data_IF_854303568330
#
_entry.id   IF_854303568330
#
_cell.length_a   1.000
_cell.length_b   1.000
_cell.length_c   1.000
_cell.angle_alpha   90.00
_cell.angle_beta   90.00
_cell.angle_gamma   90.00
#
_symmetry.space_group_name_H-M   'P 1'
#
loop_
_entity.id
_entity.type
_entity.pdbx_description
1 polymer ?
#
# COMPACT_ATOMS: atom_id res chain seq x y z
N UNK A 1 2.43 -30.52 -8.86
CA UNK A 1 2.64 -28.59 -8.83
C UNK A 1 3.50 -27.94 -9.81
N UNK A 2 4.83 -28.52 -9.46
CA UNK A 2 5.90 -27.86 -9.88
C UNK A 2 6.17 -27.69 -11.65
N UNK A 3 5.77 -28.92 -11.88
CA UNK A 3 5.26 -29.33 -13.73
C UNK A 3 4.59 -28.48 -13.90
N UNK A 4 3.14 -28.10 -13.44
CA UNK A 4 2.03 -27.70 -14.12
C UNK A 4 2.32 -26.72 -14.10
N UNK A 5 2.62 -25.91 -12.96
CA UNK A 5 3.28 -23.96 -13.49
C UNK A 5 4.26 -24.23 -14.01
N UNK A 6 5.27 -25.02 -14.46
CA UNK A 6 6.07 -24.53 -15.91
C UNK A 6 5.36 -24.69 -17.11
N UNK A 7 4.37 -25.31 -17.29
CA UNK A 7 4.07 -25.01 -18.27
C UNK A 7 2.69 -23.93 -18.41
N UNK A 8 2.40 -23.01 -17.08
CA UNK A 8 1.07 -22.31 -17.06
C UNK A 8 1.61 -21.04 -16.36
N UNK A 9 2.34 -20.12 -17.18
CA UNK A 9 2.71 -18.58 -16.02
C UNK A 9 1.82 -18.50 -15.43
N UNK A 10 0.53 -18.04 -16.12
CA UNK A 10 -0.52 -17.36 -15.95
C UNK A 10 -1.32 -17.73 -14.60
N UNK A 11 -1.14 -19.05 -13.80
CA UNK A 11 -1.02 -19.50 -12.85
C UNK A 11 -0.66 -18.76 -11.88
N UNK A 12 0.06 -18.24 -11.79
CA UNK A 12 1.03 -17.47 -11.00
C UNK A 12 0.95 -16.26 -10.86
N UNK A 13 0.74 -15.23 -11.89
CA UNK A 13 -0.36 -14.27 -11.87
C UNK A 13 -1.26 -14.15 -11.54
N UNK A 14 -2.34 -15.27 -11.71
CA UNK A 14 -3.43 -15.17 -11.48
C UNK A 14 -3.56 -15.82 -10.18
N UNK A 15 -2.08 -16.13 -9.02
CA UNK A 15 -2.40 -16.50 -7.61
C UNK A 15 -2.01 -15.41 -7.16
N UNK A 16 -0.93 -14.39 -7.86
CA UNK A 16 -0.80 -13.21 -7.05
C UNK A 16 -1.59 -11.78 -7.48
N UNK A 17 -2.72 -11.98 -8.23
CA UNK A 17 -3.62 -11.08 -8.21
C UNK A 17 -4.75 -11.15 -6.74
N UNK A 18 -5.04 -12.86 -6.62
CA UNK A 18 -6.01 -13.52 -5.83
C UNK A 18 -5.45 -12.87 -4.51
N UNK A 19 -4.20 -12.95 -4.37
CA UNK A 19 -3.35 -12.29 -2.93
C UNK A 19 -3.58 -11.32 -2.60
N UNK A 20 -3.16 -10.26 -3.99
CA UNK A 20 -2.88 -8.88 -3.92
C UNK A 20 -4.51 -8.48 -3.80
N UNK A 21 -5.30 -8.82 -4.10
CA UNK A 21 -6.52 -8.37 -4.05
C UNK A 21 -7.56 -8.38 -2.59
N UNK A 22 -6.42 -9.38 -2.16
CA UNK A 22 -7.58 -9.73 -0.75
C UNK A 22 -6.37 -8.85 0.76
N UNK A 23 -5.11 -8.79 0.19
CA UNK A 23 -3.76 -8.35 1.06
C UNK A 23 -4.19 -6.63 0.92
N UNK A 24 -4.82 -6.07 0.28
CA UNK A 24 -5.24 -4.75 0.32
C UNK A 24 -5.43 -4.07 2.04
N UNK A 25 -5.31 -4.68 2.58
CA UNK A 25 -6.31 -4.53 3.85
C UNK A 25 -6.22 -2.22 4.17
N UNK A 26 -4.96 -1.80 4.37
CA UNK A 26 -5.20 -0.64 4.58
C UNK A 26 -6.11 0.26 3.62
N UNK A 27 -6.35 -0.12 2.57
CA UNK A 27 -7.52 0.65 1.44
C UNK A 27 -8.51 0.63 2.10
N UNK A 28 -9.01 -0.29 2.43
CA UNK A 28 -10.43 -0.98 3.06
C UNK A 28 -10.61 -1.08 4.86
N UNK A 29 -9.84 -0.11 5.08
CA UNK A 29 -9.71 0.38 6.45
C UNK A 29 -11.27 1.35 6.97
N UNK A 30 -11.28 2.42 6.22
CA UNK A 30 -12.63 2.69 6.05
C UNK A 30 -13.76 2.19 6.41
N UNK A 31 -14.47 1.00 6.12
CA UNK A 31 -15.39 0.22 6.14
C UNK A 31 -15.44 -0.68 7.57
N UNK A 32 -14.13 -1.01 7.93
CA UNK A 32 -13.95 -1.42 9.42
C UNK A 32 -13.99 -0.22 10.87
N UNK A 33 -13.96 0.78 10.56
CA UNK A 33 -13.75 1.43 11.66
C UNK A 33 -14.73 1.81 12.62
N UNK A 34 -16.12 2.16 11.63
CA UNK A 34 -17.07 2.47 12.69
C UNK A 34 -17.59 1.74 13.18
N UNK A 35 -17.69 -0.16 12.45
CA UNK A 35 -17.90 -1.64 13.26
C UNK A 35 -17.21 -1.34 14.53
N UNK A 36 -15.40 -1.29 14.56
CA UNK A 36 -14.60 -1.45 15.23
C UNK A 36 -14.39 -0.89 16.03
N UNK A 37 -15.04 0.69 16.00
CA UNK A 37 -15.59 1.93 17.35
C UNK A 37 -16.73 1.40 18.28
N UNK A 38 -17.66 0.90 17.87
CA UNK A 38 -18.50 0.20 17.96
C UNK A 38 -18.23 -0.96 19.11
N UNK A 39 -17.27 -1.89 18.52
CA UNK A 39 -17.40 -3.00 18.95
C UNK A 39 -16.05 -3.13 20.33
N UNK A 40 -15.50 -2.54 20.32
CA UNK A 40 -14.07 -1.84 21.21
C UNK A 40 -13.76 -0.90 22.07
N UNK A 41 -15.08 -0.20 21.77
CA UNK A 41 -15.12 1.24 22.59
C UNK A 41 -14.24 2.37 22.44
N UNK A 42 -13.46 1.84 21.06
CA UNK A 42 -12.56 2.96 20.76
C UNK A 42 -12.77 4.64 20.48
N UNK A 43 -12.23 5.29 20.16
CA UNK A 43 -12.83 6.83 20.17
C UNK A 43 -12.15 7.05 19.26
N UNK A 44 -12.35 7.73 18.20
CA UNK A 44 -12.19 8.28 16.72
C UNK A 44 -10.67 8.02 16.22
N UNK A 45 -9.87 8.90 16.97
CA UNK A 45 -8.43 8.83 17.01
C UNK A 45 -8.23 7.85 17.18
N UNK A 46 -8.47 6.90 18.27
CA UNK A 46 -7.88 5.63 18.37
C UNK A 46 -7.99 4.59 17.39
N UNK A 47 -9.03 4.53 17.01
CA UNK A 47 -9.54 3.74 15.37
C UNK A 47 -8.74 4.41 14.25
N UNK A 48 -8.37 5.71 14.00
CA UNK A 48 -7.74 5.85 13.33
C UNK A 48 -6.44 5.70 12.93
N UNK A 49 -6.07 5.62 14.41
CA UNK A 49 -4.56 4.65 14.66
C UNK A 49 -4.42 3.86 14.44
N UNK A 50 -5.23 2.85 14.36
CA UNK A 50 -5.29 1.54 14.03
C UNK A 50 -4.63 1.53 12.65
N UNK A 51 -5.37 1.93 11.48
CA UNK A 51 -4.61 2.56 10.04
C UNK A 51 -2.84 2.72 10.30
N UNK A 52 -2.76 4.20 10.81
CA UNK A 52 -1.31 4.57 10.73
C UNK A 52 -1.07 2.97 11.41
N UNK A 53 -1.10 2.85 12.36
CA UNK A 53 0.35 1.36 12.90
C UNK A 53 -0.38 0.22 12.31
N UNK A 54 -1.08 -0.08 11.33
CA UNK A 54 -1.06 -0.97 10.22
C UNK A 54 -0.24 -0.53 9.01
N UNK A 55 -0.05 0.56 8.45
CA UNK A 55 0.98 1.31 7.40
C UNK A 55 2.18 1.44 8.29
N UNK A 56 2.50 1.66 9.28
CA UNK A 56 3.74 1.51 9.66
C UNK A 56 4.63 0.36 9.80
N UNK A 57 3.35 -1.06 10.43
CA UNK A 57 4.16 -2.34 10.32
C UNK A 57 4.48 -2.91 8.77
N UNK A 58 3.39 -1.95 8.07
CA UNK A 58 3.51 -2.62 6.79
C UNK A 58 5.17 -1.97 6.37
N UNK A 59 5.57 -0.58 6.46
CA UNK A 59 6.84 -0.13 6.12
C UNK A 59 7.93 -0.56 6.75
N UNK A 60 7.70 -1.16 8.31
CA UNK A 60 8.94 -1.76 8.72
C UNK A 60 8.96 -3.34 8.51
N UNK A 61 7.91 -3.74 8.19
CA UNK A 61 8.07 -5.40 7.36
C UNK A 61 8.43 -5.27 6.03
N UNK A 62 8.68 -4.47 5.25
CA UNK A 62 8.89 -4.09 4.05
C UNK A 62 10.41 -4.72 3.82
N UNK A 63 11.23 -4.35 5.01
CA UNK A 63 12.73 -4.42 5.21
C UNK A 63 12.87 -6.43 5.02
N UNK A 64 12.37 -6.80 6.26
CA UNK A 64 12.10 -8.27 6.00
C UNK A 64 11.54 -9.04 5.55
N UNK A 65 10.49 -8.52 4.87
CA UNK A 65 10.10 -9.13 3.74
C UNK A 65 10.83 -9.26 2.44
N UNK A 66 11.03 -7.99 2.17
CA UNK A 66 12.78 -8.26 1.07
C UNK A 66 13.58 -9.14 1.28
N UNK A 67 13.91 -9.22 2.76
CA UNK A 67 15.18 -10.16 3.02
C UNK A 67 15.18 -11.60 2.65
N UNK A 68 13.93 -12.04 3.57
CA UNK A 68 13.13 -13.22 3.20
C UNK A 68 13.06 -14.38 1.83
N UNK A 69 12.36 -13.17 1.15
CA UNK A 69 12.01 -13.60 -0.20
C UNK A 69 13.37 -12.84 -0.94
N UNK A 70 14.42 -12.55 -0.67
CA UNK A 70 15.76 -12.85 -1.79
C UNK A 70 16.58 -14.11 -0.93
N UNK A 71 16.44 -14.64 0.41
CA UNK A 71 16.63 -15.54 0.84
C UNK A 71 16.16 -16.55 0.37
N UNK A 72 14.95 -16.80 1.01
CA UNK A 72 14.04 -17.82 0.84
C UNK A 72 13.09 -18.35 0.41
N UNK A 73 13.01 -17.26 -1.08
CA UNK A 73 12.16 -17.04 -1.82
C UNK A 73 11.01 -16.80 -1.72
N UNK A 74 9.93 -16.41 -2.84
CA UNK A 74 8.86 -15.91 -2.69
C UNK A 74 7.88 -16.37 -2.39
N UNK A 75 7.47 -18.01 -2.19
CA UNK A 75 6.96 -19.32 -1.45
C UNK A 75 6.18 -19.21 0.14
N UNK A 76 7.90 -18.55 0.60
CA UNK A 76 8.22 -18.65 2.00
C UNK A 76 7.81 -17.80 2.84
N UNK A 77 8.45 -16.08 1.78
CA UNK A 77 7.73 -14.98 2.30
C UNK A 77 6.23 -15.17 2.36
N UNK A 78 6.00 -15.64 1.14
CA UNK A 78 3.89 -15.23 0.67
C UNK A 78 3.42 -16.27 2.08
N UNK A 79 3.83 -17.35 2.29
CA UNK A 79 3.03 -18.20 3.21
C UNK A 79 3.26 -17.40 4.69
N UNK A 80 4.42 -16.83 5.28
CA UNK A 80 4.36 -16.19 6.29
C UNK A 80 4.01 -15.18 6.49
N UNK A 81 3.46 -14.21 5.08
CA UNK A 81 2.69 -13.07 5.09
C UNK A 81 1.46 -13.86 5.32
N UNK A 82 0.74 -14.81 4.87
CA UNK A 82 -0.59 -15.29 4.86
C UNK A 82 -0.70 -15.72 6.05
N UNK A 83 0.48 -16.27 7.01
CA UNK A 83 -0.19 -17.03 8.52
C UNK A 83 -0.13 -15.27 9.31
N UNK A 84 0.72 -14.13 9.09
CA UNK A 84 0.00 -12.96 9.41
C UNK A 84 -0.78 -12.53 9.67
N UNK A 85 -1.41 -12.31 8.64
CA UNK A 85 -2.48 -12.04 8.10
C UNK A 85 -3.84 -12.88 8.82
N UNK A 86 -3.70 -14.25 8.71
CA UNK A 86 -4.95 -15.15 9.19
C UNK A 86 -4.54 -14.67 11.12
N UNK A 87 -3.46 -14.49 11.17
CA UNK A 87 -3.17 -14.70 12.66
C UNK A 87 -3.85 -13.47 13.46
N UNK A 88 -3.27 -12.36 12.87
CA UNK A 88 -3.95 -10.72 13.34
C UNK A 88 -5.39 -10.66 13.07
N UNK A 89 -6.02 -11.60 11.87
CA UNK A 89 -8.03 -11.51 12.01
C UNK A 89 -8.41 -11.88 13.14
N UNK A 90 -7.52 -13.12 13.17
CA UNK A 90 -8.29 -14.14 14.49
C UNK A 90 -7.93 -13.36 15.56
N UNK A 91 -6.45 -13.25 16.12
CA UNK A 91 -6.27 -12.34 16.76
C UNK A 91 -7.34 -11.10 17.51
N UNK A 92 -7.22 -10.33 16.87
CA UNK A 92 -8.16 -9.04 16.66
C UNK A 92 -10.04 -9.30 16.83
N UNK A 93 -10.54 -11.21 16.78
CA UNK A 93 -11.45 -11.17 16.95
C UNK A 93 -11.59 -11.24 18.69
N UNK A 94 -10.59 -12.19 19.16
CA UNK A 94 -10.16 -12.48 20.43
C UNK A 94 -9.59 -11.22 21.65
N UNK A 95 -9.46 -9.60 20.91
CA UNK A 95 -9.51 -8.54 21.86
C UNK A 95 -10.59 -8.08 22.53
N UNK A 96 -10.36 -8.25 23.68
CA UNK A 96 -11.04 -7.70 25.41
C UNK A 96 -11.90 -6.65 24.83
N UNK A 97 -13.10 -6.09 25.04
CA UNK A 97 -13.72 -4.45 25.00
C UNK A 97 -12.64 -4.13 25.84
N UNK A 98 -12.60 -4.24 26.84
CA UNK A 98 -11.52 -3.56 28.26
C UNK A 98 -10.24 -2.90 27.78
N UNK A 99 -10.11 -3.76 26.87
CA UNK A 99 -8.05 -3.42 26.52
C UNK A 99 -8.47 -3.12 24.89
N UNK A 100 -8.35 -2.42 24.67
CA UNK A 100 -8.52 -1.66 23.36
C UNK A 100 -7.00 -1.26 22.44
N UNK A 101 -5.85 -1.25 23.30
CA UNK A 101 -4.95 -0.74 23.21
C UNK A 101 -4.30 -2.08 22.62
N UNK A 102 -4.86 -3.19 22.67
CA UNK A 102 -4.31 -4.54 22.51
C UNK A 102 -4.82 -4.60 20.69
N UNK A 103 -5.64 -4.11 20.38
CA UNK A 103 -6.00 -4.06 19.03
C UNK A 103 -4.93 -3.64 18.10
N UNK A 104 -4.11 -2.30 18.68
CA UNK A 104 -2.86 -2.28 17.67
C UNK A 104 -2.12 -3.61 17.50
N UNK A 105 -1.76 -4.20 18.91
CA UNK A 105 -0.73 -5.53 18.81
C UNK A 105 -1.52 -6.71 17.90
N UNK A 106 -2.45 -6.99 18.34
CA UNK A 106 -3.19 -8.26 17.45
C UNK A 106 -3.80 -8.06 16.33
N UNK A 107 -3.99 -6.67 15.67
CA UNK A 107 -4.02 -6.22 14.57
C UNK A 107 -3.35 -5.66 13.62
N UNK A 108 -3.08 -4.50 13.78
CA UNK A 108 -2.45 -3.50 12.92
C UNK A 108 -1.25 -4.78 12.75
N UNK A 109 -0.16 -4.63 14.04
CA UNK A 109 1.19 -5.06 13.83
C UNK A 109 1.54 -6.09 12.76
N UNK A 110 0.60 -7.53 13.10
CA UNK A 110 0.48 -8.82 11.76
C UNK A 110 0.32 -8.55 11.09
N UNK A 111 -1.33 -7.85 11.17
CA UNK A 111 -1.74 -7.77 9.49
C UNK A 111 -0.66 -6.74 8.15
N UNK A 112 -0.19 -5.61 8.85
CA UNK A 112 0.50 -5.19 8.34
C UNK A 112 1.80 -5.79 7.82
N UNK A 113 2.90 -5.82 8.87
CA UNK A 113 3.62 -6.52 8.24
C UNK A 113 3.24 -8.32 7.45
N UNK A 114 2.21 -8.92 7.76
CA UNK A 114 1.89 -10.32 6.48
C UNK A 114 1.53 -8.82 5.04
N UNK A 115 0.92 -8.02 4.93
CA UNK A 115 1.06 -7.24 3.85
C UNK A 115 2.07 -7.04 2.93
N UNK A 116 3.11 -6.70 4.52
CA UNK A 116 4.34 -6.40 3.26
C UNK A 116 5.43 -7.77 3.31
N UNK A 117 5.25 -8.24 3.84
CA UNK A 117 5.45 -10.19 3.01
C UNK A 117 4.86 -10.45 1.68
N UNK A 118 3.83 -10.14 1.62
CA UNK A 118 3.19 -10.60 0.05
C UNK A 118 3.55 -9.64 -0.13
N UNK A 119 3.43 -8.48 -0.93
CA UNK A 119 3.33 -7.87 -1.58
C UNK A 119 4.85 -7.83 -2.92
N UNK A 120 6.02 -7.77 -2.06
CA UNK A 120 7.11 -7.88 -2.69
C UNK A 120 7.08 -9.63 -3.14
N UNK A 121 6.54 -10.19 -2.30
CA UNK A 121 7.07 -11.93 -2.84
C UNK A 121 5.67 -12.24 -4.09
N UNK A 122 5.00 -11.64 -4.00
CA UNK A 122 4.15 -11.31 -5.48
C UNK A 122 4.89 -10.94 -6.72
N UNK A 123 5.22 -9.75 -6.15
CA UNK A 123 5.83 -8.42 -7.69
C UNK A 123 6.63 -9.08 -8.42
N UNK A 124 7.74 -9.37 -6.99
CA UNK A 124 8.73 -9.94 -7.73
C UNK A 124 8.72 -11.69 -8.58
N UNK A 125 8.30 -12.72 -8.03
CA UNK A 125 7.61 -13.95 -8.48
C UNK A 125 7.13 -13.57 -9.93
N UNK A 126 6.16 -12.49 -9.81
CA UNK A 126 5.37 -12.29 -11.16
C UNK A 126 6.35 -11.65 -12.53
N UNK A 127 6.94 -10.55 -12.15
CA UNK A 127 8.01 -10.18 -12.56
C UNK A 127 9.52 -10.95 -13.45
N UNK A 128 9.32 -11.93 -12.63
CA UNK A 128 10.38 -13.03 -13.16
C UNK A 128 9.83 -14.27 -14.31
N UNK A 129 8.44 -14.31 -13.89
CA UNK A 129 7.83 -15.21 -15.34
C UNK A 129 7.70 -14.24 -15.76
N UNK A 130 7.28 -12.85 -15.94
CA UNK A 130 6.62 -12.23 -16.74
C UNK A 130 8.13 -11.18 -17.45
N UNK A 131 8.95 -11.83 -17.55
CA UNK A 131 10.63 -11.01 -18.15
C UNK A 131 10.18 -10.39 -19.05
N UNK A 132 9.82 -10.61 -20.09
CA UNK A 132 9.51 -9.95 -21.53
C UNK A 132 8.45 -8.98 -21.57
N UNK A 133 7.42 -9.40 -20.19
CA UNK A 133 6.09 -8.21 -20.19
C UNK A 133 5.78 -8.07 -18.86
N UNK A 134 6.99 -7.57 -17.90
CA UNK A 134 6.70 -6.93 -16.68
C UNK A 134 5.85 -6.35 -16.83
N UNK A 135 5.66 -5.19 -17.68
CA UNK A 135 4.62 -4.51 -17.41
C UNK A 135 2.98 -5.15 -17.43
N UNK A 136 2.78 -6.44 -17.83
CA UNK A 136 1.73 -6.49 -17.80
C UNK A 136 1.60 -7.28 -16.63
N UNK A 137 2.54 -8.04 -15.99
CA UNK A 137 2.60 -8.84 -14.31
C UNK A 137 2.66 -7.56 -13.62
N UNK A 138 2.93 -6.30 -13.33
CA UNK A 138 2.86 -4.92 -12.59
C UNK A 138 1.71 -4.86 -12.56
N UNK A 139 0.96 -4.60 -13.89
CA UNK A 139 -0.29 -4.12 -14.23
C UNK A 139 -1.32 -4.94 -13.89
N UNK A 140 -1.56 -5.96 -14.38
CA UNK A 140 -2.51 -6.97 -13.57
C UNK A 140 -2.47 -6.85 -12.02
N UNK A 141 -1.38 -7.45 -11.36
CA UNK A 141 -0.93 -7.18 -9.84
C UNK A 141 -1.56 -5.63 -9.26
N UNK A 142 -1.30 -4.74 -9.97
CA UNK A 142 -1.80 -3.17 -9.50
C UNK A 142 -2.51 -2.82 -9.47
N UNK A 143 -3.80 -3.61 -10.33
CA UNK A 143 -4.88 -3.53 -10.19
C UNK A 143 -5.87 -4.86 -9.18
N UNK A 144 -5.06 -5.39 -9.07
CA UNK A 144 -5.80 -5.95 -8.07
C UNK A 144 -5.68 -5.46 -6.01
N UNK A 145 -4.45 -4.91 -6.25
CA UNK A 145 -4.25 -4.17 -5.29
C UNK A 145 -5.18 -3.25 -5.06
N UNK A 146 -5.24 -2.43 -6.31
CA UNK A 146 -5.96 -1.40 -6.01
C UNK A 146 -7.42 -1.48 -6.15
N UNK A 147 -8.09 -2.52 -6.56
CA UNK A 147 -9.85 -3.30 -6.69
C UNK A 147 -9.35 -3.78 -4.87
N UNK A 148 -8.73 -4.09 -3.96
CA UNK A 148 -8.79 -4.57 -2.82
C UNK A 148 -9.77 -3.67 -1.78
N UNK A 149 -9.65 -2.66 -1.82
CA UNK A 149 -10.68 -1.77 -1.09
C UNK A 149 -12.18 -2.15 -1.48
N UNK A 150 -12.28 -2.15 -2.74
CA UNK A 150 -13.83 -2.49 -3.30
C UNK A 150 -14.41 -4.01 -2.92
N UNK A 151 -13.36 -4.82 -3.17
CA UNK A 151 -13.64 -6.48 -2.72
C UNK A 151 -14.13 -6.19 -1.24
N UNK A 152 -13.04 -6.35 -0.89
CA UNK A 152 -12.74 -5.99 0.91
C UNK A 152 -13.85 -5.15 1.66
N UNK A 153 -14.22 -4.10 1.06
CA UNK A 153 -15.83 -3.42 1.49
C UNK A 153 -17.22 -4.37 1.47
N UNK A 154 -17.30 -4.89 0.37
CA UNK A 154 -18.25 -6.05 -0.44
C UNK A 154 -18.31 -7.28 0.62
N UNK A 155 -17.09 -8.14 1.38
CA UNK A 155 -16.88 -8.68 1.91
C UNK A 155 -17.11 -8.63 3.71
N UNK A 156 -16.68 -7.47 4.19
CA UNK A 156 -16.75 -6.88 5.69
C UNK A 156 -18.57 -6.44 5.83
N UNK A 157 -18.54 -5.51 4.65
CA UNK A 157 -20.53 -5.44 4.87
C UNK A 157 -21.09 -7.35 4.98
N UNK A 158 -20.75 -7.98 4.38
CA UNK A 158 -21.60 -9.45 4.24
C UNK A 158 -21.04 -9.92 5.12
N UNK A 159 -20.41 -10.34 5.93
CA UNK A 159 -19.96 -11.17 6.97
C UNK A 159 -20.20 -10.15 8.43
N UNK A 160 -20.04 -8.65 8.38
CA UNK A 160 -20.42 -8.00 9.56
C UNK A 160 -22.01 -8.11 9.95
N UNK A 161 -22.81 -8.44 8.60
CA UNK A 161 -24.08 -7.72 8.82
C UNK A 161 -24.49 -9.61 9.48
N UNK A 162 -23.54 -10.61 9.24
CA UNK A 162 -24.32 -11.98 9.67
C UNK A 162 -23.73 -12.28 10.76
N UNK A 163 -22.82 -11.84 10.94
CA UNK A 163 -22.01 -12.25 12.38
C UNK A 163 -21.24 -11.42 13.58
N UNK A 164 -21.45 -9.85 13.54
CA UNK A 164 -20.92 -8.60 13.40
C UNK A 164 -19.83 -8.84 13.22
N UNK A 165 -18.91 -7.75 13.69
CA UNK A 165 -17.45 -7.32 13.51
C UNK A 165 -16.33 -8.47 13.80
N UNK A 166 -16.46 -9.22 15.44
CA UNK A 166 -15.56 -10.23 15.67
C UNK A 166 -16.45 -11.45 14.48
N UNK A 167 -16.89 -11.93 14.33
CA UNK A 167 -17.78 -12.76 13.46
C UNK A 167 -16.84 -12.45 12.19
N UNK A 168 -16.73 -11.41 11.38
CA UNK A 168 -16.66 -10.53 10.55
C UNK A 168 -14.47 -10.93 10.54
N UNK A 169 -14.05 -10.78 11.34
CA UNK A 169 -12.64 -11.29 11.66
C UNK A 169 -11.95 -12.75 11.51
N UNK A 170 -12.91 -13.29 12.52
CA UNK A 170 -12.82 -14.74 12.08
C UNK A 170 -13.02 -15.39 10.72
N UNK A 171 -14.17 -14.81 9.71
CA UNK A 171 -14.39 -15.19 8.82
C UNK A 171 -12.96 -14.94 7.59
N UNK A 172 -12.94 -13.30 7.65
CA UNK A 172 -11.87 -12.86 6.76
C UNK A 172 -10.75 -13.48 7.28
N UNK A 173 -10.16 -13.67 8.45
CA UNK A 173 -9.05 -14.35 8.95
C UNK A 173 -8.59 -16.02 8.28
N UNK A 174 -10.23 -16.70 7.99
CA UNK A 174 -9.88 -18.16 7.90
C UNK A 174 -10.19 -18.27 6.22
N UNK A 175 -10.45 -17.15 5.05
CA UNK A 175 -10.45 -16.49 4.26
C UNK A 175 -9.66 -15.95 3.47
N UNK A 176 -8.59 -15.31 4.36
CA UNK A 176 -7.11 -15.04 4.00
C UNK A 176 -5.94 -16.25 3.96
N UNK A 177 -6.00 -16.77 4.98
CA UNK A 177 -5.57 -17.83 5.57
C UNK A 177 -5.70 -18.98 3.97
N UNK A 178 -6.63 -19.44 3.87
CA UNK A 178 -7.02 -20.38 3.13
C UNK A 178 -6.46 -19.60 1.75
N UNK A 179 -7.19 -18.42 1.19
CA UNK A 179 -6.72 -18.08 -0.19
C UNK A 179 -5.69 -17.60 -0.19
N UNK A 180 -5.00 -17.06 0.30
CA UNK A 180 -3.80 -16.23 0.45
C UNK A 180 -2.66 -17.34 0.89
N UNK A 181 -2.77 -17.78 1.68
CA UNK A 181 -2.12 -19.24 2.05
C UNK A 181 -1.82 -20.32 0.76
N UNK A 182 -3.15 -20.70 0.18
CA UNK A 182 -3.14 -21.70 -0.71
C UNK A 182 -2.73 -21.60 -2.14
N UNK A 183 -2.87 -19.98 -2.39
CA UNK A 183 -2.22 -19.15 -3.74
C UNK A 183 -0.56 -18.72 -3.53
N UNK A 184 -0.15 -18.67 -2.10
CA UNK A 184 0.95 -18.65 -2.06
C UNK A 184 2.20 -20.12 -2.36
N UNK A 185 1.16 -20.98 -2.11
CA UNK A 185 1.88 -22.73 -2.33
C UNK A 185 2.29 -22.95 -3.75
N UNK A 186 1.81 -22.09 -4.48
CA UNK A 186 1.83 -21.70 -6.16
C UNK A 186 3.15 -21.12 -6.66
N UNK A 187 3.36 -20.14 -5.44
CA UNK A 187 4.21 -18.78 -5.68
C UNK A 187 5.74 -19.79 -6.00
N UNK A 188 6.48 -19.71 -6.96
CA UNK A 188 7.92 -19.88 -7.10
C UNK A 188 8.57 -19.38 -8.52
N UNK A 189 9.67 -19.12 -8.21
CA UNK A 189 10.68 -18.75 -9.28
C UNK A 189 10.81 -19.41 -10.06
N UNK A 190 11.02 -19.26 -11.31
CA UNK A 190 11.56 -19.90 -13.13
C UNK A 190 12.70 -21.02 -12.53
N UNK A 191 12.76 -22.00 -13.08
CA UNK A 191 14.06 -22.59 -12.85
C UNK A 191 15.16 -22.65 -13.78
N UNK A 192 15.04 -21.63 -14.75
CA UNK A 192 15.52 -20.99 -16.01
C UNK A 192 15.64 -19.10 -15.53
N UNK A 193 15.62 -18.75 -14.52
CA UNK A 193 15.68 -17.18 -14.06
C UNK A 193 17.63 -16.92 -15.36
N UNK A 194 18.19 -16.78 -16.05
CA UNK A 194 19.11 -16.01 -16.80
C UNK A 194 19.42 -16.18 -15.41
N UNK A 195 20.74 -16.19 -15.37
CA UNK A 195 21.32 -15.75 -13.98
C UNK A 195 22.13 -14.77 -14.50
N UNK A 196 21.23 -13.83 -13.82
CA UNK A 196 21.36 -12.42 -13.72
C UNK A 196 23.05 -11.90 -13.94
N UNK A 197 23.32 -11.25 -14.94
CA UNK A 197 25.01 -11.26 -14.92
C UNK A 197 25.05 -10.31 -13.76
N UNK A 198 26.37 -10.65 -12.76
CA UNK A 198 25.96 -9.85 -11.36
C UNK A 198 25.75 -9.00 -11.84
N UNK A 199 24.88 -8.81 -10.69
CA UNK A 199 24.10 -7.36 -11.05
C UNK A 199 24.60 -6.29 -10.50
N UNK A 200 24.83 -5.45 -11.24
CA UNK A 200 25.91 -4.37 -10.52
C UNK A 200 24.48 -3.26 -9.50
N UNK A 201 24.71 -3.23 -8.20
CA UNK A 201 24.01 -1.98 -7.60
C UNK A 201 24.20 -2.25 -6.18
N UNK A 202 24.00 -0.79 -5.52
CA UNK A 202 24.07 -0.89 -3.96
C UNK A 202 24.08 -1.43 -3.62
N UNK A 203 24.66 -2.09 -2.30
CA UNK A 203 24.42 -2.85 -0.93
C UNK A 203 23.46 -1.42 -0.25
N UNK A 204 22.75 -2.42 0.74
CA UNK A 204 21.82 -1.06 1.75
C UNK A 204 22.73 -0.12 2.40
N UNK A 205 23.62 -0.83 2.70
CA UNK A 205 24.78 -0.23 3.84
C UNK A 205 25.31 1.20 2.56
N UNK A 206 25.84 1.58 1.55
CA UNK A 206 25.54 1.91 0.60
C UNK A 206 24.42 2.58 0.17
N UNK A 207 23.95 2.76 0.12
CA UNK A 207 22.53 3.61 -0.15
C UNK A 207 22.03 4.17 0.89
N UNK A 208 22.19 3.50 2.16
CA UNK A 208 22.11 4.17 2.77
C UNK A 208 22.98 5.58 3.42
N UNK A 209 23.83 5.60 2.55
CA UNK A 209 24.49 6.76 2.58
C UNK A 209 24.69 8.25 1.72
N UNK A 210 23.71 7.59 1.11
CA UNK A 210 23.29 8.56 -0.16
C UNK A 210 22.29 9.47 0.10
N UNK A 211 22.77 10.29 -0.36
CA UNK A 211 21.64 11.78 0.08
C UNK A 211 20.12 11.24 -0.62
N UNK A 212 20.73 10.18 -1.63
CA UNK A 212 19.36 9.95 -2.71
C UNK A 212 18.27 9.12 -2.09
N UNK A 213 18.80 8.23 -1.27
CA UNK A 213 18.20 7.51 0.01
C UNK A 213 16.93 8.45 1.11
N UNK A 214 17.68 9.48 1.18
CA UNK A 214 16.90 10.38 2.03
C UNK A 214 16.28 11.50 1.46
N UNK A 215 16.22 11.56 0.59
CA UNK A 215 15.13 12.48 -0.32
C UNK A 215 14.19 11.63 -0.75
N UNK A 216 14.57 10.47 -1.37
CA UNK A 216 13.33 9.37 -1.99
C UNK A 216 12.77 8.82 -0.56
N UNK A 217 13.02 8.70 0.59
CA UNK A 217 12.28 8.19 1.79
C UNK A 217 11.92 9.25 2.78
N UNK A 218 11.87 10.55 2.50
CA UNK A 218 11.14 11.28 2.75
C UNK A 218 10.30 11.78 2.13
N UNK A 219 10.32 11.66 0.93
CA UNK A 219 9.11 12.19 -0.37
C UNK A 219 7.86 10.99 0.02
N UNK A 220 8.75 9.86 0.21
CA UNK A 220 7.44 9.02 0.50
C UNK A 220 6.90 8.96 2.05
N UNK A 221 6.75 9.81 2.80
CA UNK A 221 6.90 10.05 4.01
C UNK A 221 5.58 11.35 3.50
N UNK A 222 6.06 12.33 3.12
CA UNK A 222 5.52 13.38 2.84
C UNK A 222 4.32 12.54 1.69
N UNK A 223 3.99 11.74 1.04
CA UNK A 223 3.38 11.55 0.32
C UNK A 223 1.58 11.27 1.52
N UNK A 224 2.08 10.45 2.15
CA UNK A 224 0.87 9.28 3.55
C UNK A 224 -0.13 10.78 3.64
N UNK A 225 0.22 12.10 4.01
CA UNK A 225 -0.87 12.75 4.85
C UNK A 225 -2.28 13.27 3.67
N UNK A 226 -1.69 13.04 2.39
CA UNK A 226 -2.67 13.44 1.49
C UNK A 226 -4.18 12.10 1.08
N UNK A 227 -3.65 11.27 1.80
CA UNK A 227 -4.70 10.22 1.82
C UNK A 227 -4.78 9.27 3.20
N UNK A 228 -3.69 9.64 4.00
CA UNK A 228 -4.38 8.77 5.46
C UNK A 228 -4.60 9.89 6.48
N UNK A 229 -4.49 11.29 6.40
CA UNK A 229 -5.52 11.63 7.48
C UNK A 229 -6.60 11.84 7.27
N UNK A 230 -7.20 11.28 6.03
CA UNK A 230 -8.57 11.34 5.45
C UNK A 230 -9.20 10.40 5.24
N UNK A 231 -8.18 8.89 5.02
CA UNK A 231 -9.21 7.97 4.59
C UNK A 231 -9.89 6.75 5.91
N UNK A 232 -9.35 7.09 6.74
CA UNK A 232 -9.62 6.79 8.33
C UNK A 232 -11.60 7.08 8.23
N UNK A 233 -11.62 8.28 8.27
CA UNK A 233 -13.17 9.02 8.45
C UNK A 233 -13.90 9.16 7.21
N UNK A 234 -13.29 8.66 5.73
CA UNK A 234 -13.70 9.32 4.62
C UNK A 234 -15.28 8.69 4.89
N UNK A 235 -15.87 8.23 5.55
CA UNK A 235 -17.24 7.65 5.07
C UNK A 235 -18.00 8.61 5.72
N UNK A 236 -17.56 9.13 7.07
CA UNK A 236 -18.14 10.64 7.80
C UNK A 236 -18.18 11.91 7.16
N UNK A 237 -16.87 12.17 6.61
CA UNK A 237 -16.62 13.26 5.95
C UNK A 237 -17.21 13.07 4.77
N UNK A 238 -17.73 11.87 4.32
CA UNK A 238 -18.73 12.01 2.90
C UNK A 238 -19.89 12.78 3.36
N UNK A 239 -20.46 11.90 4.50
CA UNK A 239 -21.74 12.49 4.63
C UNK A 239 -21.59 13.93 5.57
N UNK A 240 -20.97 15.20 5.80
CA UNK A 240 -20.75 15.86 6.21
C UNK A 240 -20.48 16.66 5.23
N UNK A 241 -19.95 16.13 3.90
CA UNK A 241 -20.09 17.02 2.57
C UNK A 241 -21.36 17.23 2.10
N UNK A 242 -22.31 16.72 2.49
CA UNK A 242 -23.36 16.40 1.97
C UNK A 242 -23.68 15.49 1.12
N UNK A 243 -23.24 14.31 0.93
CA UNK A 243 -23.12 13.14 0.04
C UNK A 243 -24.59 12.41 0.21
N UNK A 244 -25.44 12.18 -0.45
CA UNK A 244 -26.70 11.03 -0.08
C UNK A 244 -25.88 9.69 0.31
N UNK A 245 -26.55 9.13 1.82
CA UNK A 245 -25.99 8.13 2.31
C UNK A 245 -25.21 6.29 1.32
N UNK A 246 -26.54 6.77 0.43
CA UNK A 246 -26.12 5.35 -0.72
C UNK A 246 -25.03 5.93 -1.48
N UNK A 247 -24.39 7.05 -1.72
CA UNK A 247 -23.36 7.14 -2.74
C UNK A 247 -22.14 7.31 -1.34
N UNK A 248 -22.38 7.69 -0.36
CA UNK A 248 -21.15 7.80 0.97
C UNK A 248 -20.67 6.78 1.06
N UNK A 249 -21.42 4.93 0.83
CA UNK A 249 -21.33 3.92 1.09
C UNK A 249 -20.52 3.70 0.05
N UNK A 250 -19.96 4.22 -0.89
CA UNK A 250 -19.46 4.00 -2.04
C UNK A 250 -17.65 4.19 -2.20
N UNK A 251 -17.50 5.42 -0.95
CA UNK A 251 -16.44 6.05 -0.81
C UNK A 251 -15.29 5.41 -1.22
N UNK A 252 -15.04 4.54 -0.40
CA UNK A 252 -13.79 3.34 -0.03
C UNK A 252 -13.68 2.53 -1.78
N UNK A 253 -14.48 2.38 -2.00
CA UNK A 253 -14.83 1.40 -3.53
C UNK A 253 -14.09 2.75 -4.99
N UNK A 254 -14.45 3.83 -4.56
CA UNK A 254 -14.33 4.69 -5.48
C UNK A 254 -12.81 5.15 -5.43
N UNK A 255 -12.06 5.09 -3.97
CA UNK A 255 -11.14 5.44 -3.71
C UNK A 255 -9.68 4.59 -4.33
N UNK A 256 -10.63 3.05 -4.01
CA UNK A 256 -9.87 1.79 -5.05
C UNK A 256 -10.08 1.80 -6.21
N UNK A 257 -10.73 2.28 -6.95
CA UNK A 257 -11.13 2.74 -8.54
C UNK A 257 -9.70 3.86 -8.61
N UNK A 258 -9.92 4.39 -8.39
CA UNK A 258 -8.97 5.90 -8.03
C UNK A 258 -7.35 5.18 -7.91
N UNK A 259 -7.19 4.55 -6.84
CA UNK A 259 -5.88 3.58 -6.90
C UNK A 259 -5.60 2.86 -7.79
N UNK A 260 -6.65 1.74 -8.82
CA UNK A 260 -6.05 1.01 -9.44
C UNK A 260 -5.92 1.81 -11.21
N UNK A 261 -6.44 2.97 -11.14
CA UNK A 261 -6.13 3.91 -12.48
C UNK A 261 -4.93 4.38 -12.17
N UNK A 262 -4.84 4.85 -11.18
CA UNK A 262 -3.76 5.90 -10.65
C UNK A 262 -2.31 4.55 -10.89
N UNK A 263 -1.99 3.36 -10.00
CA UNK A 263 -0.89 2.54 -10.31
C UNK A 263 -1.01 2.16 -12.11
N UNK A 264 -1.79 2.33 -12.43
CA UNK A 264 -1.83 1.83 -14.27
C UNK A 264 -1.13 2.89 -14.60
N UNK A 265 -1.62 3.82 -14.81
CA UNK A 265 -1.52 4.96 -15.71
C UNK A 265 -0.01 6.20 -15.37
N UNK A 266 0.11 6.18 -14.07
CA UNK A 266 1.52 6.87 -13.34
C UNK A 266 2.56 6.14 -13.70
N UNK A 267 2.55 4.80 -13.73
CA UNK A 267 3.38 3.65 -14.09
C UNK A 267 4.12 3.84 -15.51
N UNK A 268 2.89 3.72 -16.73
CA UNK A 268 3.01 3.82 -18.05
C UNK A 268 3.52 4.98 -17.90
N UNK A 269 3.31 5.93 -17.30
CA UNK A 269 3.84 7.78 -17.52
C UNK A 269 5.40 7.38 -17.20
N UNK A 270 5.32 7.28 -16.85
CA UNK A 270 6.72 7.20 -15.45
C UNK A 270 7.96 6.46 -16.52
N UNK A 271 7.28 5.38 -17.44
CA UNK A 271 8.50 4.86 -18.34
C UNK A 271 8.59 5.76 -19.31
N UNK A 272 7.41 6.81 -19.96
CA UNK A 272 7.88 7.52 -21.05
C UNK A 272 8.26 8.63 -20.74
N UNK A 273 7.63 9.66 -19.68
CA UNK A 273 7.92 10.62 -19.50
C UNK A 273 9.47 11.26 -18.01
N UNK A 274 9.84 9.81 -17.41
CA UNK A 274 10.92 10.07 -17.36
C UNK A 274 9.94 9.69 -15.56
N UNK A 275 10.69 9.08 -14.59
CA UNK A 275 9.65 8.77 -13.26
C UNK A 275 9.88 10.03 -12.19
N UNK A 276 10.99 10.85 -12.25
CA UNK A 276 10.95 12.07 -11.38
C UNK A 276 10.21 12.84 -11.66
N UNK A 277 9.96 12.90 -13.10
CA UNK A 277 8.81 13.94 -13.95
C UNK A 277 7.63 13.91 -13.18
N UNK A 278 7.30 12.42 -13.38
CA UNK A 278 5.92 11.93 -13.10
C UNK A 278 5.51 12.28 -11.87
N UNK A 279 6.81 11.89 -10.72
CA UNK A 279 6.69 11.96 -9.58
C UNK A 279 6.68 13.57 -8.57
N UNK A 280 7.24 14.13 -9.38
CA UNK A 280 6.80 15.61 -9.05
C UNK A 280 5.16 16.30 -9.05
N UNK A 281 4.72 15.57 -10.23
CA UNK A 281 3.93 16.05 -11.18
C UNK A 281 2.52 15.70 -10.46
N UNK A 282 2.73 14.34 -9.74
CA UNK A 282 1.53 13.97 -8.75
C UNK A 282 1.73 14.49 -7.51
N UNK A 283 3.26 15.01 -7.07
CA UNK A 283 3.00 15.37 -5.69
C UNK A 283 2.23 16.80 -6.26
N UNK A 284 2.43 17.62 -7.29
CA UNK A 284 1.63 19.21 -7.75
C UNK A 284 0.48 18.60 -7.43
N UNK A 285 -0.03 17.38 -8.02
CA UNK A 285 -1.55 17.05 -7.93
C UNK A 285 -2.25 17.04 -6.69
N UNK A 286 -1.42 16.16 -5.65
CA UNK A 286 -2.15 15.48 -4.36
C UNK A 286 -1.77 17.45 -3.81
N UNK A 287 -0.85 18.12 -3.86
CA UNK A 287 -1.18 19.53 -3.01
C UNK A 287 -2.49 20.01 -3.53
N UNK A 288 -2.79 20.23 -4.97
CA UNK A 288 -3.62 20.97 -5.08
C UNK A 288 -5.48 20.24 -5.01
N UNK A 289 -5.43 18.84 -5.04
CA UNK A 289 -6.23 18.11 -4.70
C UNK A 289 -6.71 18.33 -3.16
N UNK A 290 -5.80 18.40 -2.38
CA UNK A 290 -5.71 18.63 -0.68
C UNK A 290 -6.55 19.36 -0.60
N UNK A 291 -5.70 21.01 -1.42
CA UNK A 291 -6.21 22.43 -1.10
C UNK A 291 -8.18 22.15 -1.35
N UNK A 292 -8.17 21.72 -2.81
CA UNK A 292 -9.80 21.52 -3.17
C UNK A 292 -10.64 20.73 -2.10
N UNK A 293 -9.91 19.90 -1.86
CA UNK A 293 -10.70 18.96 -0.74
C UNK A 293 -10.97 19.61 0.53
N UNK A 294 -10.37 21.03 0.92
CA UNK A 294 -10.95 21.55 2.06
C UNK A 294 -12.17 22.32 1.68
N UNK A 295 -12.37 22.49 0.63
CA UNK A 295 -13.77 23.07 -0.23
C UNK A 295 -14.77 22.42 -0.98
N UNK A 296 -14.26 21.07 -1.44
CA UNK A 296 -14.92 19.77 -2.10
C UNK A 296 -16.12 19.68 -0.89
N UNK A 297 -17.61 19.86 -1.85
CA UNK A 297 -18.86 19.32 -0.98
C UNK A 297 -19.73 18.19 -2.39
N UNK A 298 -20.59 17.15 -1.88
CA UNK A 298 -20.97 16.69 -2.73
C UNK A 298 -20.59 15.91 -3.56
N UNK A 299 -20.76 15.55 -4.52
CA UNK A 299 -19.89 15.02 -6.13
C UNK A 299 -18.84 15.23 -6.14
N UNK A 300 -18.10 16.56 -5.72
CA UNK A 300 -16.77 16.82 -6.26
C UNK A 300 -15.78 16.42 -5.08
N UNK A 301 -16.32 15.98 -3.78
CA UNK A 301 -16.13 15.56 -2.43
C UNK A 301 -15.76 14.10 -2.61
N UNK A 302 -16.26 13.24 -3.65
CA UNK A 302 -15.90 12.11 -3.90
C UNK A 302 -15.25 11.89 -5.10
N UNK A 303 -14.96 13.04 -6.50
CA UNK A 303 -14.09 13.12 -7.32
C UNK A 303 -12.94 13.45 -6.65
N UNK A 304 -12.73 14.77 -5.76
CA UNK A 304 -11.47 14.79 -5.11
C UNK A 304 -10.55 13.99 -4.57
N UNK A 305 -11.46 12.91 -3.72
CA UNK A 305 -11.24 12.10 -3.37
C UNK A 305 -10.58 10.90 -3.68
N UNK A 306 -11.27 10.42 -5.06
CA UNK A 306 -10.72 9.63 -6.07
C UNK A 306 -9.44 9.81 -6.85
N UNK A 307 -9.01 10.98 -7.26
CA UNK A 307 -7.49 11.87 -7.87
C UNK A 307 -6.97 11.89 -6.54
N UNK A 308 -7.13 12.19 -5.17
CA UNK A 308 -6.35 12.07 -4.01
C UNK A 308 -5.35 10.47 -4.04
N UNK A 309 -6.15 9.26 -4.15
CA UNK A 309 -6.21 8.06 -4.47
C UNK A 309 -5.28 7.51 -5.51
N UNK A 310 -5.75 8.42 -6.60
CA UNK A 310 -5.24 8.46 -8.02
C UNK A 310 -3.42 8.57 -7.49
N UNK A 311 -3.45 9.89 -7.69
CA UNK A 311 -2.46 10.30 -7.14
C UNK A 311 -0.94 9.52 -6.08
N UNK A 312 -1.84 9.34 -5.05
CA UNK A 312 -1.26 8.58 -4.22
C UNK A 312 -0.83 6.92 -4.30
N UNK A 313 -1.65 6.14 -4.91
CA UNK A 313 -1.78 4.98 -4.91
C UNK A 313 -0.85 5.11 -6.44
N UNK A 314 -0.55 5.78 -7.31
CA UNK A 314 0.38 5.78 -8.66
C UNK A 314 1.33 6.03 -8.23
N UNK A 315 2.02 7.32 -7.07
CA UNK A 315 3.52 7.79 -6.86
C UNK A 315 3.87 6.03 -5.86
N UNK A 316 3.39 5.25 -5.75
CA UNK A 316 3.79 4.65 -4.81
C UNK A 316 4.19 3.35 -5.64
N UNK A 317 3.62 3.14 -6.89
CA UNK A 317 3.76 1.98 -7.91
C UNK A 317 4.45 2.29 -8.74
N UNK A 318 5.70 3.89 -9.10
CA UNK A 318 6.66 4.51 -9.54
C UNK A 318 7.44 4.00 -8.87
N UNK A 319 7.28 3.87 -7.64
CA UNK A 319 8.71 3.89 -6.30
C UNK A 319 9.90 2.71 -6.49
N UNK A 320 9.12 1.75 -6.66
CA UNK A 320 9.83 -0.13 -6.82
C UNK A 320 10.46 0.41 -8.23
N UNK A 321 10.09 1.31 -9.75
CA UNK A 321 11.34 1.31 -10.30
C UNK A 321 12.10 2.45 -10.61
N UNK A 322 11.45 3.36 -9.62
CA UNK A 322 12.80 4.56 -8.68
C UNK A 322 13.82 4.22 -7.97
N UNK A 323 13.62 2.99 -7.34
CA UNK A 323 14.41 2.26 -6.48
C UNK A 323 15.60 1.99 -7.47
N UNK A 324 15.01 0.84 -8.28
CA UNK A 324 16.02 0.07 -9.06
C UNK A 324 17.02 1.07 -10.50
N UNK A 325 16.13 1.92 -10.56
CA UNK A 325 16.88 2.63 -11.62
C UNK A 325 18.41 4.08 -10.48
N UNK A 326 18.11 4.12 -9.85
CA UNK A 326 18.73 4.54 -8.64
C UNK A 326 19.99 4.29 -7.87
N UNK A 327 19.42 2.25 -7.59
CA UNK A 327 20.28 1.74 -6.63
C UNK A 327 20.74 0.42 -7.34
N UNK A 328 20.17 0.32 -8.57
CA UNK A 328 20.40 -1.17 -9.37
C UNK A 328 19.86 -2.54 -9.08
N UNK A 329 19.77 -3.44 -9.38
CA UNK A 329 19.08 -4.38 -9.23
C UNK A 329 19.79 -5.39 -7.91
N UNK A 330 20.77 -5.44 -7.75
CA UNK A 330 21.54 -6.30 -6.67
C UNK A 330 20.49 -6.81 -4.96
N UNK A 331 19.59 -5.93 -4.88
CA UNK A 331 19.25 -5.86 -3.13
C UNK A 331 17.74 -4.92 -3.57
N UNK A 332 17.61 -5.30 -4.43
CA UNK A 332 15.94 -4.41 -4.72
C UNK A 332 14.77 -4.10 -3.69
N UNK A 333 14.66 -5.80 -3.07
CA UNK A 333 14.06 -6.18 -2.13
C UNK A 333 13.99 -5.39 -0.93
N UNK A 334 15.27 -5.44 -0.52
CA UNK A 334 15.75 -4.89 1.09
C UNK A 334 15.68 -3.64 0.60
N UNK A 335 16.39 -2.83 -0.68
CA UNK A 335 16.22 -1.79 -0.69
C UNK A 335 15.15 -0.94 -0.78
N UNK A 336 14.09 -1.66 -1.50
CA UNK A 336 12.87 -1.08 -1.99
C UNK A 336 11.90 -0.72 -0.08
N UNK A 337 12.24 -1.63 0.79
CA UNK A 337 11.75 -1.96 2.26
C UNK A 337 12.59 -0.67 2.86
N UNK A 338 13.89 -0.72 2.33
CA UNK A 338 14.45 0.39 3.54
C UNK A 338 13.72 2.20 2.70
N UNK A 339 13.53 2.47 1.43
CA UNK A 339 12.19 3.55 1.17
C UNK A 339 11.11 3.43 1.88
N UNK A 340 10.28 2.21 2.06
CA UNK A 340 9.19 1.70 2.60
C UNK A 340 9.38 2.47 4.28
N UNK A 341 10.44 2.66 4.63
CA UNK A 341 10.28 3.06 6.37
C UNK A 341 9.69 4.54 5.78
N UNK A 342 9.74 4.96 4.97
CA UNK A 342 9.27 6.76 4.21
C UNK A 342 7.75 6.16 4.92
N UNK A 343 6.73 5.39 4.89
CA UNK A 343 5.28 5.14 4.98
C UNK A 343 5.40 5.36 6.78
N UNK A 344 6.27 3.86 7.03
CA UNK A 344 6.12 4.36 8.48
C UNK A 344 6.19 5.55 9.44
N UNK A 345 7.23 6.34 9.06
CA UNK A 345 7.50 7.64 9.53
C UNK A 345 6.09 8.71 9.24
N UNK A 346 5.72 8.73 8.07
CA UNK A 346 4.70 9.48 7.20
C UNK A 346 3.74 9.18 8.26
N UNK A 347 2.99 7.73 8.46
CA UNK A 347 1.57 7.22 8.76
C UNK A 347 1.53 7.67 9.91
N UNK A 348 2.23 7.01 11.21
CA UNK A 348 2.12 7.48 12.36
C UNK A 348 2.79 9.29 12.62
N UNK A 349 3.51 9.54 12.12
CA UNK A 349 4.41 10.73 12.85
C UNK A 349 3.09 12.24 11.82
N UNK A 350 2.84 11.92 11.10
CA UNK A 350 1.83 13.24 10.97
C UNK A 350 0.35 13.06 11.31
N UNK A 351 -0.58 12.14 11.57
CA UNK A 351 -1.46 11.93 12.59
C UNK A 351 -1.17 12.63 14.03
N UNK A 352 0.21 11.73 14.61
CA UNK A 352 0.31 12.49 15.86
C UNK A 352 1.09 14.10 16.20
N UNK A 353 1.71 14.47 14.63
CA UNK A 353 1.84 15.77 14.74
C UNK A 353 0.40 16.78 14.62
N UNK A 354 -0.52 16.60 13.68
CA UNK A 354 -1.57 17.16 13.66
C UNK A 354 -2.64 17.01 15.12
N UNK A 355 -2.46 16.02 15.80
CA UNK A 355 -3.03 16.58 17.16
C UNK A 355 -2.18 17.11 18.19
N UNK A 356 -0.51 16.71 18.30
CA UNK A 356 0.33 17.61 19.30
C UNK A 356 -0.23 18.88 18.85
N UNK A 357 0.11 19.64 17.96
CA UNK A 357 0.04 21.20 17.24
C UNK A 357 -1.52 21.68 17.46
N UNK A 358 -2.48 20.98 17.62
CA UNK A 358 -3.79 20.95 17.44
C UNK A 358 -4.15 21.27 16.08
N UNK A 359 -3.48 20.79 14.88
CA UNK A 359 -3.64 21.19 13.63
C UNK A 359 -5.03 20.02 13.03
N UNK A 360 -5.99 19.60 13.93
CA UNK A 360 -7.16 18.98 12.93
C UNK A 360 -7.94 19.45 11.89
N UNK A 361 -8.43 20.92 12.62
CA UNK A 361 -8.99 21.94 11.55
C UNK A 361 -8.11 21.76 10.17
N UNK A 362 -6.88 22.01 10.31
CA UNK A 362 -5.89 22.56 9.46
C UNK A 362 -5.45 21.14 8.76
N UNK A 363 -5.96 20.19 8.69
CA UNK A 363 -5.63 18.76 8.57
C UNK A 363 -5.00 18.85 6.60
N UNK A 364 -6.38 19.69 6.06
CA UNK A 364 -5.79 20.16 4.79
C UNK A 364 -5.08 20.67 4.09
N UNK A 365 -4.33 22.04 5.18
CA UNK A 365 -3.27 22.49 4.81
C UNK A 365 -1.90 21.61 5.24
N UNK A 366 -2.16 20.91 6.15
CA UNK A 366 -0.83 19.63 6.40
C UNK A 366 -0.72 18.83 5.17
N UNK A 367 -1.29 18.08 4.60
CA UNK A 367 -1.48 17.54 3.89
C UNK A 367 -0.97 18.24 2.26
N UNK A 368 -1.52 19.56 2.15
CA UNK A 368 -0.71 20.56 1.06
C UNK A 368 0.89 21.00 1.34
N UNK A 369 1.07 21.35 2.76
CA UNK A 369 3.10 21.14 2.98
C UNK A 369 3.49 20.39 2.40
N UNK A 370 2.80 19.37 2.77
CA UNK A 370 3.93 17.80 2.61
C UNK A 370 4.13 17.60 1.53
N UNK A 371 2.98 17.41 0.65
CA UNK A 371 2.88 17.26 -0.57
C UNK A 371 3.66 18.25 -1.43
N UNK A 372 4.01 19.55 -1.11
CA UNK A 372 4.81 20.40 -1.86
C UNK A 372 5.92 20.49 -1.41
N UNK A 373 6.50 19.76 0.15
CA UNK A 373 7.94 19.45 0.56
C UNK A 373 8.19 17.99 -0.14
N UNK A 374 7.47 17.40 -0.27
CA UNK A 374 7.63 16.15 -1.27
C UNK A 374 7.98 16.38 -2.60
N UNK A 375 7.39 17.16 -3.50
CA UNK A 375 7.79 17.90 -4.60
C UNK A 375 9.10 18.36 -4.46
N UNK A 376 9.85 19.03 -3.43
CA UNK A 376 10.53 19.58 -3.00
C UNK A 376 11.84 18.26 -3.20
N UNK A 377 11.54 17.50 -2.58
CA UNK A 377 12.64 16.19 -2.32
C UNK A 377 12.74 15.65 -3.33
N UNK A 378 12.07 15.48 -4.46
CA UNK A 378 12.07 14.84 -5.54
C UNK A 378 12.77 15.84 -6.66
N UNK A 379 12.95 17.26 -6.53
CA UNK A 379 13.34 18.10 -7.74
C UNK A 379 14.53 18.08 -7.08
N UNK A 380 15.08 18.02 -5.88
CA UNK A 380 16.78 18.10 -5.34
C UNK A 380 17.31 16.62 -5.49
N UNK A 381 16.74 15.87 -5.73
CA UNK A 381 17.04 14.05 -6.12
C UNK A 381 17.88 14.38 -7.10
N UNK A 382 17.69 15.60 -8.23
CA UNK A 382 18.84 15.97 -9.70
C UNK A 382 18.04 14.82 -10.73
N UNK A 383 18.38 14.93 -12.32
CA UNK A 383 18.32 14.63 -12.91
C UNK A 383 18.65 13.22 -13.11
N UNK A 384 18.13 12.20 -13.76
CA UNK A 384 18.22 11.01 -13.90
C UNK A 384 19.84 10.65 -14.38
N UNK A 385 20.37 10.15 -13.73
CA UNK A 385 22.13 9.64 -14.51
C UNK A 385 22.01 8.88 -15.50
N UNK A 386 22.40 9.55 -16.43
CA UNK A 386 22.52 8.82 -17.93
C UNK A 386 21.72 7.43 -18.43
N UNK A 387 20.61 7.54 -18.59
CA UNK A 387 20.14 6.84 -19.98
C UNK A 387 20.74 7.22 -21.41
N UNK A 388 22.05 6.84 -21.54
CA UNK A 388 22.52 7.39 -23.09
C UNK A 388 20.97 7.12 -23.94
N UNK A 389 21.04 7.54 -24.74
CA UNK A 389 19.50 7.42 -25.45
C UNK A 389 20.10 6.36 -26.78
N UNK A 390 19.16 5.48 -26.90
CA UNK A 390 19.70 4.61 -27.77
C UNK A 390 19.32 5.39 -29.13
N UNK A 391 20.87 5.01 -29.90
CA UNK A 391 21.07 6.11 -31.24
C UNK A 391 20.13 5.01 -32.08
#
# INVERSE_FOLDING_TARGET
>A
MGQFVKQHPFVILAAGAAIQLLAGIPTAWGVFQEPVRAEYGLDEESASFVLGWLVAAFGAGGVAGGFLQDKLGPRFAALLGSAGLCAGFVAAGFVPAEKPWLFYLAFSAPVGAGCAFLYPAVMGCAQKWYADRKGLATGVIGVAVGLSGAALTLLVKWFTGLWGIRGCFFALGALLGLVCGGASLVLQNPEKAPAAPKQQGMTPGQMLRTAAYWWITASVALATPAVLLFSPRILELARQSGLPETAAGWMVAVGAAGSAAGRLTLAAAGDKLGRRAVLIAAFGALAGLSAGFAFAKSWLFLAAYAGLCFFYAGQAAVLPSLCTERFGLAHTGVNYGLLALGMAAGSLGFPFAAKAFGLEAGRHWLAVGAALAGAFCLWKLGPEQGRGRPQ
#
